data_IF_521358094406
#
_entry.id   IF_521358094406
#
_cell.length_a   1.000
_cell.length_b   1.000
_cell.length_c   1.000
_cell.angle_alpha   90.00
_cell.angle_beta   90.00
_cell.angle_gamma   90.00
#
_symmetry.space_group_name_H-M   'P 1'
#
loop_
_entity.id
_entity.type
_entity.pdbx_description
1 polymer ?
#
# COMPACT_ATOMS: atom_id res chain seq x y z
N UNK A 1 -32.09 -11.63 0.48
CA UNK A 1 -32.44 -10.15 -0.01
C UNK A 1 -32.28 -10.24 -1.30
N UNK A 2 -33.63 -9.44 -1.72
CA UNK A 2 -33.63 -9.10 -3.26
C UNK A 2 -33.02 -7.95 -3.60
N UNK A 3 -32.77 -8.15 -4.92
CA UNK A 3 -31.44 -6.87 -5.43
C UNK A 3 -32.27 -5.67 -4.79
N UNK A 4 -33.55 -5.29 -5.00
CA UNK A 4 -34.12 -3.82 -4.74
C UNK A 4 -34.23 -3.56 -3.42
N UNK A 5 -34.26 -4.80 -2.46
CA UNK A 5 -33.97 -3.99 -0.61
C UNK A 5 -32.12 -3.83 -0.79
N UNK A 6 -31.62 -4.25 -1.15
CA UNK A 6 -30.18 -4.18 -1.37
C UNK A 6 -29.77 -2.82 -1.63
N UNK A 7 -30.50 -2.52 -3.07
CA UNK A 7 -30.21 -1.02 -3.30
C UNK A 7 -31.31 -0.22 -2.94
N UNK A 8 -31.96 -0.46 -2.22
CA UNK A 8 -32.60 0.70 -1.12
C UNK A 8 -32.29 1.00 0.43
N UNK A 9 -31.38 -0.18 0.94
CA UNK A 9 -30.42 -0.49 1.91
C UNK A 9 -29.13 0.83 1.41
N UNK A 10 -28.47 0.44 0.34
CA UNK A 10 -27.46 1.33 -0.40
C UNK A 10 -27.63 2.68 -0.25
N UNK A 11 -29.13 3.47 -0.83
CA UNK A 11 -29.44 4.23 -0.67
C UNK A 11 -29.60 5.17 0.83
N UNK A 12 -29.93 4.22 1.71
CA UNK A 12 -30.63 4.57 2.91
C UNK A 12 -29.16 5.04 3.38
N UNK A 13 -28.13 3.74 3.20
CA UNK A 13 -26.70 4.04 3.60
C UNK A 13 -26.22 5.51 3.46
N UNK A 14 -26.57 5.87 2.38
CA UNK A 14 -25.65 7.33 1.58
C UNK A 14 -26.63 8.26 2.48
N UNK A 15 -27.59 8.30 2.81
CA UNK A 15 -28.49 9.17 3.61
C UNK A 15 -27.69 8.71 5.13
N UNK A 16 -27.22 7.96 5.47
CA UNK A 16 -27.13 7.93 7.23
C UNK A 16 -25.38 8.05 7.14
N UNK A 17 -24.98 7.79 6.04
CA UNK A 17 -23.23 9.04 5.67
C UNK A 17 -23.85 10.20 5.86
N UNK A 18 -24.29 11.14 5.15
CA UNK A 18 -24.56 12.01 4.94
C UNK A 18 -25.22 12.85 5.89
N UNK A 19 -26.17 12.30 6.90
CA UNK A 19 -26.59 12.59 8.18
C UNK A 19 -25.43 12.82 9.70
N UNK A 20 -24.76 12.04 9.26
CA UNK A 20 -23.49 11.64 10.21
C UNK A 20 -22.67 12.67 9.91
N UNK A 21 -22.26 13.16 8.48
CA UNK A 21 -21.37 14.13 8.34
C UNK A 21 -22.10 15.50 8.68
N UNK A 22 -23.17 16.15 8.65
CA UNK A 22 -24.43 17.27 8.76
C UNK A 22 -24.47 16.96 10.30
N UNK A 23 -24.49 16.22 11.51
CA UNK A 23 -24.47 15.81 12.86
C UNK A 23 -23.14 16.31 13.21
N UNK A 24 -22.23 15.90 12.55
CA UNK A 24 -20.44 16.09 13.22
C UNK A 24 -20.28 17.87 12.21
N UNK A 25 -20.80 17.66 11.34
CA UNK A 25 -20.57 19.71 11.57
C UNK A 25 -21.46 20.24 12.42
N UNK A 26 -23.47 20.41 12.64
CA UNK A 26 -23.46 20.92 13.47
C UNK A 26 -22.94 20.83 14.80
N UNK A 27 -22.68 19.93 15.24
CA UNK A 27 -21.99 19.45 16.75
C UNK A 27 -20.90 20.50 16.73
N UNK A 28 -20.16 20.60 15.56
CA UNK A 28 -18.85 21.40 15.76
C UNK A 28 -19.37 22.64 15.83
N UNK A 29 -20.13 23.27 14.94
CA UNK A 29 -20.52 24.70 15.11
C UNK A 29 -21.15 24.90 16.18
N UNK A 30 -21.80 24.43 16.96
CA UNK A 30 -22.41 24.28 18.60
C UNK A 30 -21.95 24.24 19.41
N UNK A 31 -20.46 23.34 19.87
CA UNK A 31 -20.05 22.84 20.92
C UNK A 31 -18.13 23.90 20.45
N UNK A 32 -17.92 24.17 19.41
CA UNK A 32 -16.91 24.99 19.03
C UNK A 32 -15.47 23.51 19.30
N UNK A 33 -15.90 22.50 18.37
CA UNK A 33 -15.07 21.31 18.14
C UNK A 33 -14.04 21.56 17.26
N UNK A 34 -12.70 21.27 17.53
CA UNK A 34 -11.48 21.67 16.29
C UNK A 34 -11.94 20.61 14.98
N UNK A 35 -11.27 21.18 14.18
CA UNK A 35 -11.52 20.48 12.85
C UNK A 35 -11.01 19.39 13.11
N UNK A 36 -9.90 19.27 13.42
CA UNK A 36 -9.05 17.42 13.73
C UNK A 36 -10.17 16.71 14.61
N UNK A 37 -10.56 16.83 15.18
CA UNK A 37 -11.59 15.71 16.16
C UNK A 37 -12.76 15.52 15.19
N UNK A 38 -13.25 16.63 14.49
CA UNK A 38 -14.53 16.50 13.35
C UNK A 38 -14.13 15.66 12.32
N UNK A 39 -12.79 15.23 11.54
CA UNK A 39 -12.52 15.03 11.19
C UNK A 39 -12.21 13.24 11.36
N UNK A 40 -11.98 13.50 12.62
CA UNK A 40 -12.02 12.08 13.55
C UNK A 40 -12.94 11.53 13.64
N UNK A 41 -13.96 11.68 14.10
CA UNK A 41 -15.55 11.59 14.58
C UNK A 41 -15.97 10.90 12.97
N UNK A 42 -15.75 11.60 12.25
CA UNK A 42 -16.27 11.50 10.93
C UNK A 42 -15.88 10.06 10.35
N UNK A 43 -14.51 9.83 10.30
CA UNK A 43 -13.07 8.50 9.90
C UNK A 43 -13.97 7.80 11.04
N UNK A 44 -14.45 8.09 12.35
CA UNK A 44 -14.87 6.70 12.76
C UNK A 44 -16.17 6.52 12.56
N UNK A 45 -17.11 6.89 12.37
CA UNK A 45 -18.19 6.84 11.82
C UNK A 45 -18.24 5.98 10.86
N UNK A 46 -17.82 6.48 9.81
CA UNK A 46 -16.89 5.94 7.99
C UNK A 46 -16.65 4.19 8.83
N UNK A 47 -15.97 4.21 9.26
CA UNK A 47 -15.33 3.23 9.33
C UNK A 47 -15.93 2.57 9.99
N UNK A 48 -16.94 2.34 10.93
CA UNK A 48 -17.66 1.64 11.55
C UNK A 48 -19.03 0.87 10.83
N UNK A 49 -19.11 2.03 10.24
CA UNK A 49 -20.11 1.78 9.01
C UNK A 49 -19.48 0.76 7.78
N UNK A 50 -18.17 0.74 7.25
CA UNK A 50 -17.30 0.09 6.78
C UNK A 50 -17.49 -1.14 7.42
N UNK A 51 -16.92 -0.89 8.56
CA UNK A 51 -16.85 -2.45 9.53
C UNK A 51 -18.03 -3.39 9.47
N UNK A 52 -19.68 -3.18 9.58
CA UNK A 52 -20.66 -3.45 9.28
C UNK A 52 -20.86 -3.92 7.78
N UNK A 53 -20.15 -3.86 6.58
CA UNK A 53 -20.94 -3.84 5.68
C UNK A 53 -20.76 -5.07 5.35
N UNK A 54 -20.24 -6.05 5.50
CA UNK A 54 -20.28 -7.96 5.52
C UNK A 54 -21.19 -8.43 6.16
N UNK A 55 -21.87 -7.88 7.34
CA UNK A 55 -23.32 -8.22 7.40
C UNK A 55 -24.46 -7.47 7.38
N UNK A 56 -24.10 -6.41 6.72
CA UNK A 56 -25.53 -5.22 6.43
C UNK A 56 -26.22 -5.62 5.31
N UNK A 57 -25.07 -6.28 4.11
CA UNK A 57 -25.36 -6.94 2.74
C UNK A 57 -25.15 -8.17 2.35
N UNK A 58 -26.26 -9.25 2.45
CA UNK A 58 -26.04 -10.58 1.74
C UNK A 58 -24.76 -10.87 0.61
N UNK A 59 -24.99 -9.99 -0.17
CA UNK A 59 -24.77 -9.96 -1.46
C UNK A 59 -22.93 -8.97 -1.29
N UNK A 60 -22.07 -9.30 -2.08
CA UNK A 60 -20.80 -8.24 -2.58
C UNK A 60 -21.07 -7.42 -3.10
N UNK A 61 -22.00 -7.40 -4.32
CA UNK A 61 -22.21 -6.86 -5.39
C UNK A 61 -22.55 -5.39 -5.26
N UNK A 62 -23.22 -4.85 -3.87
CA UNK A 62 -23.93 -3.61 -3.84
C UNK A 62 -23.03 -2.50 -2.38
N UNK A 63 -21.80 -3.68 -2.11
CA UNK A 63 -20.91 -2.96 -1.40
C UNK A 63 -19.72 -2.74 -2.45
N UNK A 64 -19.49 -3.23 -3.62
CA UNK A 64 -18.36 -2.50 -4.83
C UNK A 64 -19.12 -1.59 -5.05
N UNK A 65 -20.86 -1.42 -5.50
CA UNK A 65 -21.31 -0.34 -5.88
C UNK A 65 -21.49 0.43 -5.63
N UNK A 66 -21.48 0.38 -3.93
CA UNK A 66 -21.66 1.82 -3.02
C UNK A 66 -19.97 2.21 -3.16
N UNK A 67 -18.92 1.83 -3.58
CA UNK A 67 -17.50 2.00 -3.19
C UNK A 67 -17.19 2.59 -4.63
N UNK A 68 -17.45 1.79 -5.72
CA UNK A 68 -17.59 2.71 -7.23
C UNK A 68 -17.85 3.88 -7.07
N UNK A 69 -19.48 4.03 -6.61
CA UNK A 69 -20.05 5.27 -6.58
C UNK A 69 -19.57 6.69 -5.92
N UNK A 70 -18.93 6.12 -4.54
CA UNK A 70 -17.70 6.89 -3.92
C UNK A 70 -16.80 7.13 -4.30
N UNK A 71 -16.06 6.63 -4.90
CA UNK A 71 -15.11 6.93 -5.83
C UNK A 71 -15.37 7.63 -7.12
N UNK A 72 -16.18 7.46 -7.60
CA UNK A 72 -16.52 8.62 -8.84
C UNK A 72 -17.32 9.92 -8.47
N UNK A 73 -17.99 10.23 -7.26
CA UNK A 73 -18.58 11.43 -6.35
C UNK A 73 -17.11 12.20 -6.08
N UNK A 74 -16.13 11.62 -5.68
CA UNK A 74 -14.99 11.67 -5.01
C UNK A 74 -13.96 12.47 -5.96
N UNK A 75 -13.95 11.69 -7.36
CA UNK A 75 -13.46 12.27 -8.12
C UNK A 75 -14.01 13.18 -9.04
N UNK A 76 -15.45 13.32 -9.44
CA UNK A 76 -15.80 14.20 -9.46
C UNK A 76 -16.21 15.48 -9.09
N UNK A 77 -15.72 15.44 -7.87
CA UNK A 77 -15.84 16.52 -7.22
C UNK A 77 -14.38 17.44 -7.29
N UNK A 78 -13.07 16.62 -7.13
CA UNK A 78 -11.99 17.36 -7.65
C UNK A 78 -11.82 17.32 -9.19
N UNK A 79 -12.66 17.52 -9.91
CA UNK A 79 -12.50 17.79 -11.20
C UNK A 79 -12.48 19.51 -11.56
N UNK A 80 -11.38 19.77 -12.13
CA UNK A 80 -11.39 21.68 -12.21
C UNK A 80 -12.39 22.35 -12.87
N UNK A 81 -13.50 23.04 -12.54
CA UNK A 81 -14.71 23.59 -12.89
C UNK A 81 -15.69 23.29 -12.83
N UNK A 82 -16.18 22.14 -12.01
CA UNK A 82 -17.54 21.56 -11.17
C UNK A 82 -17.99 22.90 -10.73
N UNK A 83 -19.15 23.40 -10.79
CA UNK A 83 -19.63 24.59 -9.96
C UNK A 83 -20.18 24.34 -8.63
N UNK A 84 -20.43 23.02 -8.47
CA UNK A 84 -20.74 22.77 -7.49
C UNK A 84 -19.18 22.09 -6.11
N UNK A 85 -18.06 22.24 -7.01
CA UNK A 85 -17.01 22.14 -6.12
C UNK A 85 -16.42 23.60 -5.47
N UNK A 86 -16.79 24.51 -6.49
CA UNK A 86 -16.63 25.66 -5.75
C UNK A 86 -17.51 26.44 -4.78
N UNK A 87 -18.42 25.63 -4.69
CA UNK A 87 -19.49 25.93 -3.08
C UNK A 87 -18.99 25.17 -2.16
N UNK A 88 -18.38 24.24 -2.30
CA UNK A 88 -17.48 23.03 -1.21
C UNK A 88 -15.92 23.19 -1.16
N UNK A 89 -15.43 24.27 -2.15
CA UNK A 89 -14.17 24.53 -2.05
C UNK A 89 -13.53 25.46 -0.79
N UNK A 90 -14.51 25.83 0.22
CA UNK A 90 -14.15 26.54 1.62
C UNK A 90 -13.86 25.01 2.58
N UNK A 91 -13.96 24.04 2.24
CA UNK A 91 -12.88 23.13 2.96
C UNK A 91 -11.60 22.38 2.04
N UNK A 92 -10.93 23.02 2.63
CA UNK A 92 -9.54 22.46 2.11
C UNK A 92 -9.39 21.39 1.53
N UNK A 93 -8.34 21.14 0.48
CA UNK A 93 -7.91 20.24 -0.49
C UNK A 93 -8.26 19.04 0.41
N UNK A 94 -9.08 18.40 0.48
CA UNK A 94 -9.75 17.19 1.15
C UNK A 94 -8.42 16.12 0.46
N UNK A 95 -8.00 15.75 1.87
CA UNK A 95 -6.58 14.51 1.54
C UNK A 95 -7.14 13.82 0.70
N UNK A 96 -5.70 13.20 -0.21
CA UNK A 96 -5.74 11.99 -0.89
C UNK A 96 -7.04 10.42 0.35
N UNK A 97 -6.39 10.84 1.50
CA UNK A 97 -7.01 9.74 2.40
C UNK A 97 -8.81 9.06 2.31
N UNK A 98 -9.07 10.22 1.77
CA UNK A 98 -10.90 9.44 1.99
C UNK A 98 -10.69 8.67 0.18
N UNK A 99 -10.24 8.82 -0.39
CA UNK A 99 -10.00 8.45 -1.47
C UNK A 99 -9.54 6.52 -1.23
N UNK A 100 -8.31 6.96 -0.49
CA UNK A 100 -7.36 5.59 -0.47
C UNK A 100 -8.23 5.12 0.66
N UNK A 101 -8.55 5.55 1.74
CA UNK A 101 -9.90 4.84 2.70
C UNK A 101 -10.81 3.98 1.71
N UNK A 102 -11.94 4.21 0.83
CA UNK A 102 -12.57 3.60 -0.20
C UNK A 102 -12.20 2.67 -0.41
N UNK A 103 -10.98 3.15 -1.72
CA UNK A 103 -10.07 1.84 -2.16
C UNK A 103 -9.72 0.59 -0.84
N UNK A 104 -9.09 1.17 -0.23
CA UNK A 104 -8.60 0.14 1.01
C UNK A 104 -9.97 -0.75 1.76
N UNK A 105 -11.06 -0.15 1.96
CA UNK A 105 -12.13 -0.77 2.13
C UNK A 105 -12.49 -1.96 1.14
N UNK A 106 -12.49 -1.72 -0.51
CA UNK A 106 -12.85 -2.25 -1.53
C UNK A 106 -12.20 -3.59 -1.61
N UNK A 107 -10.88 -3.05 -1.64
CA UNK A 107 -9.57 -4.23 -1.55
C UNK A 107 -9.33 -5.35 -0.52
N UNK A 108 -9.81 -4.89 0.52
CA UNK A 108 -9.88 -5.38 1.52
C UNK A 108 -10.54 -6.66 1.76
N UNK A 109 -12.10 -6.12 1.12
CA UNK A 109 -13.04 -6.96 0.86
C UNK A 109 -13.04 -8.13 0.09
N UNK A 110 -12.54 -7.29 -1.11
CA UNK A 110 -12.03 -8.29 -2.18
C UNK A 110 -10.83 -9.49 -1.80
N UNK A 111 -9.99 -9.03 -1.36
CA UNK A 111 -8.77 -9.86 -1.10
C UNK A 111 -9.32 -10.86 0.13
N UNK A 112 -9.78 -10.19 0.93
CA UNK A 112 -10.26 -11.64 2.54
C UNK A 112 -10.76 -12.62 2.00
N UNK A 113 -12.04 -12.49 0.58
CA UNK A 113 -12.68 -13.63 0.40
C UNK A 113 -13.78 -14.02 1.57
N UNK A 114 -13.59 -14.69 1.88
CA UNK A 114 -14.78 -15.40 2.93
C UNK A 114 -13.95 -15.25 4.75
N UNK A 115 -12.67 -15.08 4.28
CA UNK A 115 -11.88 -15.17 5.93
C UNK A 115 -12.08 -13.66 6.67
N UNK A 116 -13.68 -13.54 7.24
CA UNK A 116 -13.67 -12.36 7.99
C UNK A 116 -12.73 -11.68 8.23
N UNK A 117 -11.73 -12.14 9.20
CA UNK A 117 -11.30 -11.57 10.02
C UNK A 117 -9.83 -10.78 9.82
N UNK A 118 -9.78 -11.08 7.92
CA UNK A 118 -8.46 -10.72 7.27
C UNK A 118 -9.22 -9.52 6.77
N UNK A 119 -10.76 -8.87 7.12
CA UNK A 119 -11.09 -7.59 6.52
C UNK A 119 -11.80 -6.90 7.82
N UNK A 120 -12.18 -7.66 8.62
CA UNK A 120 -12.40 -6.64 10.41
C UNK A 120 -11.35 -6.42 11.23
N UNK A 121 -10.20 -7.01 11.00
CA UNK A 121 -9.05 -6.69 12.27
C UNK A 121 -8.17 -5.40 11.47
N UNK A 122 -7.92 -5.14 9.86
CA UNK A 122 -7.74 -4.37 8.99
C UNK A 122 -7.93 -3.08 9.36
N UNK A 123 -9.35 -2.85 9.04
CA UNK A 123 -10.04 -1.69 8.87
C UNK A 123 -10.75 -1.48 10.67
N UNK A 124 -10.82 -2.09 11.50
CA UNK A 124 -10.92 -1.68 13.00
C UNK A 124 -9.89 -0.81 13.49
N UNK A 125 -8.23 -1.48 13.07
CA UNK A 125 -7.42 -0.97 13.53
C UNK A 125 -7.09 0.17 12.75
N UNK A 126 -7.34 0.51 11.31
CA UNK A 126 -7.46 1.63 10.69
C UNK A 126 -8.73 3.02 11.04
N UNK A 127 -9.77 2.35 11.84
CA UNK A 127 -10.47 3.39 12.66
C UNK A 127 -10.60 3.69 13.67
N UNK A 128 -10.03 2.80 14.72
CA UNK A 128 -9.99 3.07 15.79
C UNK A 128 -8.93 3.43 16.49
N UNK A 129 -7.27 2.29 16.06
CA UNK A 129 -6.38 3.06 16.64
C UNK A 129 -5.93 4.14 16.09
N UNK A 130 -5.98 4.26 14.59
CA UNK A 130 -5.31 5.61 14.38
C UNK A 130 -6.06 6.61 14.79
N UNK A 131 -7.24 6.82 14.84
CA UNK A 131 -8.63 7.97 15.91
C UNK A 131 -7.77 7.32 17.35
N UNK A 132 -7.79 7.07 17.89
CA UNK A 132 -7.47 7.03 19.36
C UNK A 132 -5.68 7.57 19.07
N UNK A 133 -4.79 7.39 18.63
CA UNK A 133 -3.28 7.55 18.35
C UNK A 133 -3.43 8.97 17.97
N UNK A 134 -4.09 9.77 16.78
CA UNK A 134 -4.35 10.60 16.94
C UNK A 134 -4.80 12.02 18.16
N UNK A 135 -5.93 11.58 18.67
CA UNK A 135 -6.64 12.22 19.67
C UNK A 135 -5.50 12.58 20.99
N UNK A 136 -4.79 10.97 20.80
CA UNK A 136 -3.67 11.14 22.23
C UNK A 136 -2.87 11.61 21.54
N UNK A 137 -2.02 11.85 20.92
CA UNK A 137 -1.03 12.87 20.30
C UNK A 137 -1.60 14.00 20.32
N UNK A 138 -2.36 14.77 19.65
CA UNK A 138 -3.17 16.37 19.85
C UNK A 138 -3.27 16.97 21.39
N UNK A 139 -3.98 15.91 22.11
CA UNK A 139 -4.26 16.16 23.31
C UNK A 139 -3.10 16.10 24.64
N UNK A 140 -1.78 15.03 24.38
CA UNK A 140 -1.06 14.34 25.57
C UNK A 140 0.31 14.14 24.92
N UNK A 141 0.32 14.64 23.49
CA UNK A 141 1.72 14.53 22.99
C UNK A 141 2.83 15.69 23.62
N UNK A 142 3.85 14.94 23.51
CA UNK A 142 5.12 15.57 24.49
C UNK A 142 6.42 15.62 23.60
N UNK A 143 6.38 14.08 23.17
CA UNK A 143 7.55 13.85 22.19
C UNK A 143 7.51 13.93 21.28
N UNK A 144 7.62 14.92 20.06
CA UNK A 144 7.32 14.82 18.63
C UNK A 144 8.36 14.25 17.80
N UNK A 145 8.09 13.63 16.82
CA UNK A 145 8.91 13.39 15.23
C UNK A 145 8.50 14.08 14.08
N UNK A 146 9.35 14.59 13.33
CA UNK A 146 8.95 15.62 12.04
C UNK A 146 8.55 13.80 10.86
N UNK A 147 7.35 14.17 10.52
CA UNK A 147 7.17 13.25 8.82
C UNK A 147 7.25 14.36 8.47
N UNK A 148 7.37 13.78 6.83
CA UNK A 148 7.61 14.55 5.75
C UNK A 148 6.40 16.06 5.73
N UNK A 149 5.17 15.32 5.78
CA UNK A 149 3.94 16.64 6.32
C UNK A 149 3.59 16.63 7.73
N UNK A 150 4.23 17.01 8.36
CA UNK A 150 3.26 17.19 9.94
C UNK A 150 5.01 16.66 10.61
N UNK A 151 4.00 16.63 11.81
CA UNK A 151 4.61 16.12 12.98
C UNK A 151 3.46 14.60 13.47
N UNK A 152 4.55 13.57 14.25
CA UNK A 152 3.78 12.56 14.86
C UNK A 152 4.25 12.71 16.11
N UNK A 153 3.28 11.74 17.35
CA UNK A 153 4.23 12.27 18.54
C UNK A 153 4.44 10.31 18.96
N UNK A 154 5.38 10.59 19.74
CA UNK A 154 5.91 9.03 20.29
C UNK A 154 4.40 8.61 21.06
N UNK A 155 3.56 9.37 21.90
CA UNK A 155 2.40 8.96 22.96
C UNK A 155 1.27 8.58 21.92
N UNK A 156 1.24 9.22 20.64
CA UNK A 156 0.10 8.93 19.70
C UNK A 156 0.84 7.57 18.85
N UNK A 157 2.01 6.95 18.87
CA UNK A 157 2.49 5.58 18.62
C UNK A 157 2.42 4.51 19.48
N UNK A 158 2.51 4.65 21.11
CA UNK A 158 2.20 4.08 21.79
C UNK A 158 0.79 3.80 22.05
N UNK A 159 -0.12 4.53 21.96
CA UNK A 159 -1.48 4.76 21.89
C UNK A 159 -2.18 3.59 20.47
N UNK A 160 -1.70 3.90 20.02
CA UNK A 160 -1.85 2.90 18.44
C UNK A 160 -1.54 1.46 18.64
N UNK A 161 -0.23 1.60 19.13
CA UNK A 161 0.20 0.35 19.28
C UNK A 161 -0.65 -0.47 20.36
N UNK A 162 -0.77 -0.22 21.63
CA UNK A 162 -2.19 -0.69 22.45
C UNK A 162 -3.46 -1.15 21.58
N UNK A 163 -3.96 -0.36 21.51
CA UNK A 163 -5.05 -0.23 20.88
C UNK A 163 -5.49 -1.37 19.54
N UNK A 164 -4.26 -1.07 19.40
CA UNK A 164 -3.97 -2.13 17.80
C UNK A 164 -3.83 -3.79 18.24
N UNK A 165 -3.14 -3.92 19.70
CA UNK A 165 -2.70 -4.88 20.29
C UNK A 165 -3.93 -5.43 21.06
N UNK A 166 -5.31 -4.73 21.37
CA UNK A 166 -5.99 -5.11 21.86
C UNK A 166 -7.44 -5.35 20.98
N UNK A 167 -7.31 -4.64 20.56
CA UNK A 167 -8.11 -4.99 18.68
C UNK A 167 -7.73 -6.24 18.30
N UNK A 168 -6.60 -6.47 17.87
CA UNK A 168 -6.28 -7.58 17.23
C UNK A 168 -6.60 -9.19 17.98
N UNK A 169 -6.61 -9.17 19.32
CA UNK A 169 -6.53 -9.85 20.40
C UNK A 169 -7.72 -10.38 20.27
N UNK A 170 -9.01 -9.43 20.54
CA UNK A 170 -10.23 -9.57 20.20
C UNK A 170 -11.03 -9.67 19.37
N UNK A 171 -10.45 -9.40 18.12
CA UNK A 171 -11.06 -9.76 16.68
C UNK A 171 -10.18 -11.47 16.28
N UNK A 172 -9.34 -11.68 16.50
CA UNK A 172 -8.66 -13.26 16.53
C UNK A 172 -9.15 -14.18 17.62
N UNK A 173 -9.84 -13.83 18.73
CA UNK A 173 -10.22 -14.85 19.78
C UNK A 173 -11.68 -15.04 19.02
N UNK A 174 -12.45 -13.92 18.48
CA UNK A 174 -13.92 -14.40 18.11
C UNK A 174 -13.84 -14.61 17.10
N UNK A 175 -12.87 -14.42 16.07
CA UNK A 175 -13.24 -14.95 14.75
C UNK A 175 -12.35 -15.73 13.74
N UNK A 176 -11.44 -16.68 14.71
CA UNK A 176 -10.39 -17.97 15.01
C UNK A 176 -10.84 -18.83 15.32
N UNK A 177 -9.94 -19.87 14.90
CA UNK A 177 -10.11 -21.36 16.11
C UNK A 177 -8.53 -21.44 16.56
N UNK A 178 -7.40 -20.39 16.14
CA UNK A 178 -6.41 -20.05 16.54
C UNK A 178 -6.11 -20.54 18.20
N UNK A 179 -5.02 -21.22 18.32
CA UNK A 179 -5.07 -21.51 19.86
C UNK A 179 -4.35 -20.04 20.39
N UNK A 180 -4.57 -19.65 22.37
CA UNK A 180 -4.52 -18.35 22.66
C UNK A 180 -2.82 -18.03 22.47
N UNK A 181 -1.67 -18.83 22.50
CA UNK A 181 -0.95 -18.61 22.26
C UNK A 181 -0.38 -17.78 21.28
N UNK A 182 -0.96 -18.37 19.94
CA UNK A 182 -0.53 -17.94 18.57
C UNK A 182 -1.25 -16.36 18.76
N UNK A 183 -2.30 -16.25 19.10
CA UNK A 183 -3.07 -14.99 19.29
C UNK A 183 -2.39 -14.13 19.74
N UNK A 184 -1.45 -14.23 20.82
CA UNK A 184 -0.94 -13.29 21.47
C UNK A 184 0.50 -13.03 20.40
N UNK A 185 1.13 -13.77 20.42
CA UNK A 185 2.12 -13.65 19.08
C UNK A 185 2.05 -13.10 18.07
N UNK A 186 0.63 -13.05 17.28
CA UNK A 186 0.27 -12.52 16.15
C UNK A 186 -0.54 -11.17 16.28
N UNK A 187 -0.84 -10.94 17.57
CA UNK A 187 -1.44 -9.35 18.20
C UNK A 187 -0.64 -8.76 18.41
N UNK A 188 0.69 -8.83 18.86
CA UNK A 188 2.05 -8.24 19.14
C UNK A 188 2.38 -8.26 17.61
N UNK A 189 2.88 -8.74 16.85
CA UNK A 189 3.65 -8.50 15.56
C UNK A 189 2.83 -7.37 14.93
N UNK A 190 0.86 -7.85 14.79
CA UNK A 190 0.46 -6.84 14.49
C UNK A 190 0.52 -5.73 14.82
N UNK A 191 0.38 -5.53 15.64
CA UNK A 191 0.56 -4.44 16.67
C UNK A 191 1.97 -3.82 16.64
N UNK A 192 3.07 -3.93 16.72
CA UNK A 192 4.16 -3.31 15.90
C UNK A 192 4.53 -3.35 14.32
N UNK A 193 4.02 -3.99 13.52
CA UNK A 193 4.14 -3.63 12.37
C UNK A 193 2.88 -2.73 12.16
N UNK A 194 1.94 -2.36 12.38
CA UNK A 194 0.95 -1.97 12.32
C UNK A 194 1.54 -0.49 12.58
N UNK A 195 1.89 0.00 13.91
CA UNK A 195 2.67 0.74 14.58
C UNK A 195 3.73 1.75 13.37
N UNK A 196 4.72 0.56 12.96
CA UNK A 196 5.38 1.08 12.16
C UNK A 196 5.05 1.75 10.68
N UNK A 197 4.23 0.65 10.31
CA UNK A 197 3.24 1.34 9.00
C UNK A 197 2.94 2.97 9.42
N UNK A 198 2.36 2.85 10.73
CA UNK A 198 1.30 4.12 10.72
C UNK A 198 2.70 5.40 10.79
N UNK A 199 2.92 5.12 11.63
CA UNK A 199 4.48 6.02 11.96
C UNK A 199 5.52 6.30 10.54
N UNK A 200 5.66 5.34 9.80
CA UNK A 200 6.26 5.73 8.31
C UNK A 200 5.12 6.19 6.95
N UNK A 201 3.64 6.47 7.44
CA UNK A 201 3.10 6.72 6.53
C UNK A 201 2.73 8.27 6.19
N UNK A 202 2.50 8.84 5.50
CA UNK A 202 2.24 10.13 5.23
C UNK A 202 0.70 10.36 4.27
N UNK A 203 0.34 11.75 4.34
CA UNK A 203 -0.36 12.31 3.45
C UNK A 203 -1.59 11.39 3.21
N UNK A 204 -2.10 10.62 4.26
CA UNK A 204 -3.54 10.31 4.14
C UNK A 204 -2.94 8.50 3.91
N UNK A 205 -1.92 8.14 3.23
CA UNK A 205 -1.48 6.64 2.50
C UNK A 205 -1.78 5.36 3.86
N UNK A 206 -1.40 5.88 5.29
CA UNK A 206 -2.08 4.84 5.86
C UNK A 206 -3.52 4.44 5.97
N UNK A 207 -4.31 5.29 5.19
CA UNK A 207 -5.46 5.28 5.01
C UNK A 207 -5.70 3.33 3.91
N UNK A 208 -4.67 3.06 3.18
CA UNK A 208 -4.28 2.27 2.53
C UNK A 208 -3.42 1.37 2.66
N UNK A 209 -2.37 1.84 3.12
CA UNK A 209 -1.19 1.18 3.42
C UNK A 209 -1.28 0.29 4.87
N UNK A 210 -1.70 1.08 5.90
CA UNK A 210 -2.45 -0.06 7.05
C UNK A 210 -3.16 -0.86 6.88
N UNK A 211 -3.99 -1.06 6.19
CA UNK A 211 -5.50 -2.32 6.46
C UNK A 211 -4.65 -3.14 5.33
N UNK A 212 -3.71 -2.24 4.30
CA UNK A 212 -3.49 -3.79 3.15
C UNK A 212 -2.42 -4.30 3.73
N UNK A 213 -1.55 -3.56 4.25
CA UNK A 213 -0.31 -4.11 4.95
C UNK A 213 -0.60 -5.64 6.34
N UNK A 214 -1.69 -5.49 6.95
CA UNK A 214 -2.04 -5.71 8.00
C UNK A 214 -2.93 -7.37 7.21
N UNK A 215 -3.49 -6.91 6.51
CA UNK A 215 -4.67 -7.80 5.88
C UNK A 215 -3.20 -9.12 4.89
N UNK A 216 -2.49 -8.37 4.04
CA UNK A 216 -1.33 -9.48 3.81
C UNK A 216 -0.84 -9.70 4.75
N UNK A 217 -0.18 -9.67 5.55
CA UNK A 217 0.65 -10.11 7.60
C UNK A 217 -0.57 -11.43 7.80
N UNK A 218 -1.46 -10.69 8.11
CA UNK A 218 -2.58 -12.09 8.37
C UNK A 218 -2.67 -13.03 6.95
N UNK A 219 -3.11 -12.96 5.64
CA UNK A 219 -3.44 -13.45 5.09
C UNK A 219 -2.02 -14.83 4.92
N UNK A 220 -0.75 -14.54 5.04
CA UNK A 220 0.80 -15.06 4.83
C UNK A 220 0.64 -15.87 6.16
N UNK A 221 0.29 -15.08 7.28
CA UNK A 221 0.98 -15.73 8.60
C UNK A 221 0.09 -16.49 9.38
N UNK A 222 -0.94 -16.28 9.33
CA UNK A 222 -2.15 -16.19 10.58
C UNK A 222 -1.61 -17.99 10.92
N UNK A 223 -2.05 -18.46 9.96
CA UNK A 223 -2.25 -20.03 9.97
C UNK A 223 -1.05 -20.77 10.67
N UNK A 224 0.54 -20.01 10.22
CA UNK A 224 1.73 -20.67 11.07
C UNK A 224 1.53 -21.02 12.14
N UNK A 225 2.22 -22.39 12.48
CA UNK A 225 2.98 -23.02 13.71
C UNK A 225 3.42 -21.73 14.50
N UNK A 226 3.48 -22.05 15.49
CA UNK A 226 4.27 -20.82 16.53
C UNK A 226 5.86 -20.77 16.72
N UNK A 227 6.42 -21.76 16.65
CA UNK A 227 7.75 -21.58 16.01
C UNK A 227 8.05 -20.88 14.78
N UNK A 228 7.15 -21.10 13.98
CA UNK A 228 7.29 -20.22 12.75
C UNK A 228 7.22 -18.60 13.05
N UNK A 229 6.08 -18.40 13.53
CA UNK A 229 5.78 -16.46 14.50
C UNK A 229 6.73 -16.16 15.16
N UNK A 230 7.30 -17.08 16.16
CA UNK A 230 8.45 -16.57 16.96
C UNK A 230 9.36 -16.24 16.09
N UNK A 231 10.08 -17.05 15.41
CA UNK A 231 11.05 -16.69 14.24
C UNK A 231 10.90 -15.63 13.28
N UNK A 232 9.98 -15.86 13.07
CA UNK A 232 9.53 -14.03 11.94
C UNK A 232 9.30 -12.89 12.89
N UNK A 233 9.01 -13.21 14.37
CA UNK A 233 9.17 -12.18 15.42
C UNK A 233 10.68 -11.64 15.87
N UNK A 234 11.21 -12.43 15.84
CA UNK A 234 12.78 -12.31 15.73
C UNK A 234 13.47 -11.50 14.61
N UNK A 235 12.93 -12.25 13.90
CA UNK A 235 13.67 -11.23 12.30
C UNK A 235 13.22 -10.09 12.25
N UNK A 236 12.04 -9.94 12.74
CA UNK A 236 11.17 -8.61 12.92
C UNK A 236 12.49 -7.72 13.85
N UNK A 237 12.34 -7.88 14.76
CA UNK A 237 13.02 -6.84 15.55
C UNK A 237 14.98 -6.73 15.32
N UNK A 238 15.07 -7.68 14.75
CA UNK A 238 16.77 -8.25 14.04
C UNK A 238 16.51 -7.23 12.73
N UNK A 239 15.84 -7.12 12.23
CA UNK A 239 16.01 -6.35 10.79
C UNK A 239 15.58 -4.89 11.37
N UNK A 240 14.96 -4.29 12.33
CA UNK A 240 14.81 -3.23 12.88
C UNK A 240 15.97 -2.64 13.72
N UNK A 241 16.55 -3.70 14.50
CA UNK A 241 17.59 -3.27 15.08
C UNK A 241 18.68 -2.95 13.77
N UNK A 242 19.16 -3.85 13.32
CA UNK A 242 20.22 -3.71 11.62
C UNK A 242 19.68 -2.53 11.45
N UNK A 243 19.00 -2.20 10.39
CA UNK A 243 18.56 -1.13 10.19
C UNK A 243 18.95 0.67 10.91
N UNK A 244 18.48 0.52 12.03
CA UNK A 244 18.78 1.29 13.27
C UNK A 244 20.83 1.37 13.30
N UNK A 245 21.26 0.35 12.68
CA UNK A 245 22.75 0.47 13.16
C UNK A 245 23.14 0.93 11.65
N UNK A 246 22.78 0.67 10.84
CA UNK A 246 23.13 0.78 9.15
C UNK A 246 22.75 2.02 8.62
N UNK A 247 21.86 2.35 8.79
CA UNK A 247 20.83 3.62 8.40
C UNK A 247 21.96 5.21 8.70
N UNK A 248 22.59 5.62 9.57
CA UNK A 248 23.71 6.48 9.64
C UNK A 248 25.03 6.37 9.05
N UNK A 249 25.33 5.21 8.29
CA UNK A 249 26.30 5.08 7.91
C UNK A 249 26.11 4.90 6.05
N UNK A 250 24.84 4.98 5.72
CA UNK A 250 24.59 5.18 4.13
C UNK A 250 23.60 6.65 4.19
N UNK A 251 24.30 7.70 5.08
CA UNK A 251 23.76 8.82 4.70
C UNK A 251 22.58 8.68 4.51
N UNK A 252 21.33 8.04 4.53
CA UNK A 252 20.14 8.15 5.22
C UNK A 252 19.69 8.99 6.27
N UNK A 253 18.75 9.67 6.22
CA UNK A 253 17.92 10.57 7.25
C UNK A 253 16.90 9.36 7.85
N UNK A 254 16.79 10.03 9.52
CA UNK A 254 15.81 8.91 9.97
C UNK A 254 14.56 8.76 9.96
N UNK A 255 13.80 9.42 8.76
CA UNK A 255 12.45 9.49 8.10
C UNK A 255 12.61 8.51 6.73
N UNK A 256 13.71 8.33 6.04
CA UNK A 256 13.92 7.62 4.91
C UNK A 256 14.60 5.67 5.59
N UNK A 257 15.44 5.85 6.37
CA UNK A 257 15.55 4.85 7.19
C UNK A 257 14.60 4.16 7.62
N UNK A 258 13.41 4.83 8.44
CA UNK A 258 12.50 3.90 8.79
C UNK A 258 11.58 3.55 7.34
N UNK A 259 11.11 4.27 6.27
CA UNK A 259 10.62 3.52 5.55
C UNK A 259 10.94 3.12 4.97
N UNK A 260 11.89 2.66 4.65
CA UNK A 260 12.79 1.59 3.79
C UNK A 260 12.66 0.21 4.26
N UNK A 261 12.96 0.23 5.72
CA UNK A 261 12.91 -0.92 6.84
C UNK A 261 11.61 -1.05 6.80
N UNK A 262 10.93 -0.13 6.73
CA UNK A 262 9.18 -0.89 6.69
C UNK A 262 8.80 -1.23 5.49
N UNK A 263 9.61 -0.78 4.17
CA UNK A 263 8.51 -1.78 3.18
C UNK A 263 9.64 -3.00 2.55
N UNK A 264 11.26 -3.07 2.91
CA UNK A 264 12.06 -4.12 3.05
C UNK A 264 11.16 -5.40 3.64
N UNK A 265 11.04 -4.75 5.18
CA UNK A 265 10.54 -5.94 5.50
C UNK A 265 8.69 -6.19 5.58
N UNK A 266 8.11 -5.38 5.04
CA UNK A 266 6.59 -5.97 4.25
C UNK A 266 7.23 -6.86 3.06
N UNK A 267 7.78 -6.77 2.17
CA UNK A 267 8.25 -7.19 1.14
C UNK A 267 8.71 -8.43 0.93
N UNK A 268 9.93 -8.63 2.29
CA UNK A 268 10.08 -10.39 2.96
C UNK A 268 9.64 -10.71 3.64
N UNK A 269 8.26 -10.03 4.34
CA UNK A 269 7.28 -10.93 5.27
C UNK A 269 6.11 -11.80 4.18
N UNK A 270 5.82 -11.03 3.40
CA UNK A 270 4.73 -11.32 2.29
C UNK A 270 5.12 -11.68 0.65
N UNK A 271 6.38 -12.33 0.75
CA UNK A 271 6.63 -12.51 -0.49
C UNK A 271 7.87 -13.93 -0.38
N UNK A 272 7.53 -15.05 -1.46
CA UNK A 272 8.76 -15.62 -1.29
C UNK A 272 10.21 -15.03 -1.59
N UNK A 273 10.72 -15.44 -0.78
CA UNK A 273 12.76 -14.69 -1.05
C UNK A 273 12.95 -13.99 -2.24
N UNK A 274 12.77 -15.03 -3.27
CA UNK A 274 13.21 -14.85 -4.91
C UNK A 274 12.72 -14.04 -5.67
N UNK A 275 11.00 -13.78 -4.83
CA UNK A 275 10.36 -13.15 -5.63
C UNK A 275 10.28 -11.31 -4.85
N UNK A 276 11.42 -11.09 -3.74
CA UNK A 276 11.45 -10.21 -2.84
C UNK A 276 13.03 -9.26 -3.75
N UNK A 277 13.86 -10.04 -4.06
CA UNK A 277 15.14 -9.38 -4.81
C UNK A 277 14.87 -7.93 -5.70
N UNK A 278 13.86 -8.21 -6.32
CA UNK A 278 14.02 -7.20 -7.42
C UNK A 278 13.61 -5.74 -6.72
N UNK A 279 12.09 -5.90 -5.68
CA UNK A 279 11.32 -4.84 -5.86
C UNK A 279 12.59 -3.94 -4.52
N UNK A 280 13.39 -5.09 -3.50
CA UNK A 280 14.38 -4.53 -2.96
C UNK A 280 15.56 -3.72 -3.84
N UNK A 281 15.53 -3.88 -4.82
CA UNK A 281 17.12 -3.53 -5.85
C UNK A 281 16.44 -2.29 -6.25
N UNK A 282 15.06 -2.01 -6.83
CA UNK A 282 14.35 -1.05 -7.10
C UNK A 282 14.72 0.04 -5.97
N UNK A 283 14.57 -0.54 -4.57
CA UNK A 283 15.01 0.73 -3.58
C UNK A 283 16.50 1.14 -3.93
N UNK A 284 17.62 0.01 -3.87
CA UNK A 284 19.12 0.51 -4.17
C UNK A 284 19.25 1.28 -5.04
N UNK A 285 17.93 1.24 -6.77
CA UNK A 285 18.36 1.77 -8.09
C UNK A 285 18.01 3.10 -7.82
N UNK A 286 16.93 3.48 -7.22
CA UNK A 286 16.43 4.55 -6.57
C UNK A 286 17.46 5.60 -5.84
N UNK A 287 17.92 4.85 -4.78
CA UNK A 287 19.35 5.71 -4.23
C UNK A 287 20.55 6.14 -5.15
N UNK A 288 20.46 5.38 -6.08
CA UNK A 288 21.67 5.45 -6.84
C UNK A 288 21.36 6.63 -7.81
N UNK A 289 20.15 6.74 -8.41
CA UNK A 289 19.50 7.13 -9.47
C UNK A 289 19.51 8.94 -8.83
N UNK A 290 19.38 8.77 -7.60
CA UNK A 290 19.72 10.31 -6.75
C UNK A 290 20.89 10.76 -6.39
N UNK A 291 21.78 10.17 -6.30
CA UNK A 291 23.00 10.07 -6.04
C UNK A 291 23.69 10.63 -6.93
N UNK A 292 23.31 10.98 -8.28
CA UNK A 292 24.00 10.86 -9.73
C UNK A 292 23.22 11.65 -10.47
N UNK A 293 22.35 11.62 -9.85
CA UNK A 293 21.10 12.60 -11.11
C UNK A 293 20.23 13.25 -10.07
N UNK A 294 19.91 14.25 -9.44
CA UNK A 294 19.26 14.49 -8.45
C UNK A 294 17.56 14.78 -9.26
N UNK A 295 16.48 14.78 -8.72
CA UNK A 295 15.23 14.96 -8.91
C UNK A 295 15.04 16.07 -8.19
N UNK A 296 13.63 16.95 -8.73
CA UNK A 296 13.31 17.96 -8.21
C UNK A 296 11.93 17.79 -7.07
N UNK A 297 11.44 16.13 -7.04
CA UNK A 297 10.48 15.59 -6.25
C UNK A 297 10.86 15.92 -4.58
N UNK A 298 9.75 16.49 -4.16
CA UNK A 298 9.57 17.10 -2.88
C UNK A 298 10.13 16.17 -1.25
N UNK A 299 9.56 14.99 -2.16
CA UNK A 299 9.79 13.79 -1.39
C UNK A 299 9.84 12.31 -1.71
N UNK A 300 10.81 12.07 -2.63
CA UNK A 300 11.40 10.77 -3.63
C UNK A 300 11.73 9.71 -3.09
N UNK A 301 11.61 9.82 -1.45
CA UNK A 301 11.96 8.40 -0.85
C UNK A 301 10.53 7.32 -0.57
N UNK A 302 9.53 8.67 -0.28
CA UNK A 302 8.26 7.53 -0.14
C UNK A 302 7.23 7.75 -1.51
N UNK A 303 7.39 8.38 -2.50
CA UNK A 303 7.16 8.50 -3.88
C UNK A 303 7.70 7.00 -4.24
N UNK A 304 8.80 6.67 -4.42
CA UNK A 304 9.32 5.35 -4.74
C UNK A 304 8.76 4.40 -3.85
N UNK A 305 8.68 3.77 -2.45
CA UNK A 305 7.73 3.24 -2.00
C UNK A 305 6.21 3.13 -2.01
N UNK A 306 5.63 4.18 -2.15
CA UNK A 306 4.28 4.11 -2.87
C UNK A 306 4.22 4.21 -4.10
N UNK A 307 4.61 3.90 -4.63
CA UNK A 307 4.64 3.58 -6.36
C UNK A 307 4.78 1.57 -6.78
N UNK A 308 5.91 1.26 -5.14
CA UNK A 308 6.17 0.09 -4.98
C UNK A 308 5.27 -0.96 -4.21
N UNK A 309 4.22 -0.28 -3.49
CA UNK A 309 3.62 -0.72 -2.61
C UNK A 309 2.18 -0.99 -3.96
N UNK A 310 1.53 0.44 -4.63
CA UNK A 310 0.88 0.25 -4.93
C UNK A 310 0.48 -1.01 -6.50
N UNK A 311 2.05 -0.94 -7.01
CA UNK A 311 2.44 -2.02 -8.00
C UNK A 311 2.43 -3.80 -7.34
N UNK A 312 2.92 -3.74 -6.05
CA UNK A 312 2.66 -4.85 -5.19
C UNK A 312 0.97 -5.05 -5.10
N UNK A 313 0.17 -4.36 -4.37
CA UNK A 313 -0.99 -4.47 -4.41
C UNK A 313 -1.75 -4.92 -5.13
N UNK A 314 -1.26 -3.66 -6.67
CA UNK A 314 -2.63 -4.09 -7.80
C UNK A 314 -1.92 -5.36 -8.56
N UNK A 315 -1.00 -6.29 -8.39
CA UNK A 315 -0.32 -7.15 -9.33
C UNK A 315 -1.10 -8.34 -7.80
N UNK A 316 -0.90 -8.61 -6.64
CA UNK A 316 -1.79 -8.99 -5.93
C UNK A 316 -3.41 -8.98 -6.11
N UNK A 317 -3.76 -8.01 -6.27
CA UNK A 317 -5.80 -7.98 -6.71
C UNK A 317 -5.60 -8.16 -7.63
N UNK A 318 -5.07 -8.32 -9.39
CA UNK A 318 -5.12 -8.73 -10.19
C UNK A 318 -5.14 -10.24 -10.58
N UNK A 319 -4.01 -10.74 -9.75
CA UNK A 319 -3.84 -12.01 -9.63
C UNK A 319 -4.94 -12.94 -9.17
N UNK A 320 -5.61 -12.39 -7.80
CA UNK A 320 -6.72 -13.31 -7.20
C UNK A 320 -7.99 -13.01 -8.05
N UNK A 321 -8.29 -11.68 -8.84
CA UNK A 321 -9.75 -11.47 -9.63
C UNK A 321 -9.33 -12.49 -10.89
N UNK A 322 -8.41 -12.60 -11.77
CA UNK A 322 -8.37 -13.88 -12.56
C UNK A 322 -8.10 -15.15 -12.10
N UNK A 323 -7.85 -15.35 -10.87
CA UNK A 323 -6.83 -16.70 -10.56
C UNK A 323 -6.06 -17.55 -11.23
N UNK A 324 -5.41 -16.29 -11.99
CA UNK A 324 -3.75 -16.82 -12.19
C UNK A 324 -3.10 -15.68 -11.47
N UNK A 325 -2.10 -16.44 -11.40
CA UNK A 325 -0.76 -15.86 -10.59
C UNK A 325 -0.42 -14.86 -11.42
N UNK A 326 0.19 -13.47 -10.70
CA UNK A 326 0.65 -12.61 -10.72
C UNK A 326 1.85 -12.58 -11.39
N UNK A 327 2.86 -13.42 -10.36
CA UNK A 327 3.90 -13.13 -9.66
C UNK A 327 4.77 -12.65 -10.45
N UNK A 328 5.09 -13.62 -11.64
CA UNK A 328 6.16 -13.75 -12.58
C UNK A 328 6.18 -11.99 -13.15
N UNK A 329 4.75 -11.36 -13.48
CA UNK A 329 4.69 -9.99 -14.12
C UNK A 329 5.01 -8.86 -12.79
N UNK A 330 4.62 -9.29 -11.68
CA UNK A 330 4.85 -8.23 -10.49
C UNK A 330 7.06 -7.84 -10.94
N UNK A 331 7.36 -9.16 -10.72
CA UNK A 331 9.39 -9.63 -10.79
C UNK A 331 9.52 -8.83 -12.32
N UNK A 332 8.54 -8.62 -13.30
CA UNK A 332 9.07 -7.88 -14.51
C UNK A 332 8.66 -6.39 -14.20
N UNK A 333 7.87 -5.95 -13.48
CA UNK A 333 7.63 -4.80 -13.38
C UNK A 333 8.82 -4.07 -12.49
N UNK A 334 8.86 -5.14 -11.41
CA UNK A 334 9.91 -4.58 -10.85
C UNK A 334 11.47 -4.09 -11.34
N UNK A 335 12.34 -5.53 -12.05
CA UNK A 335 12.95 -5.45 -13.12
C UNK A 335 12.93 -4.17 -13.98
N UNK A 336 12.11 -3.93 -14.38
CA UNK A 336 11.73 -2.76 -15.85
C UNK A 336 11.93 -1.55 -14.50
N UNK A 337 11.06 -1.16 -13.43
CA UNK A 337 11.28 -0.20 -12.65
C UNK A 337 13.06 -0.18 -12.40
N UNK A 338 13.87 -0.94 -12.13
CA UNK A 338 15.38 -1.37 -11.76
C UNK A 338 16.44 -0.23 -12.86
N UNK A 339 15.59 -0.76 -13.87
CA UNK A 339 16.34 -0.39 -15.24
C UNK A 339 16.16 1.12 -16.00
N UNK A 340 15.01 1.13 -15.10
CA UNK A 340 14.19 2.86 -15.33
C UNK A 340 15.19 3.98 -14.56
N UNK A 341 15.20 3.51 -13.09
CA UNK A 341 16.02 4.24 -12.32
C UNK A 341 17.53 4.41 -12.65
N UNK A 342 18.23 3.12 -13.14
CA UNK A 342 19.60 2.99 -13.49
C UNK A 342 19.53 3.56 -14.79
N UNK A 343 18.79 3.76 -16.14
CA UNK A 343 18.95 4.58 -17.01
C UNK A 343 18.79 6.38 -16.92
N UNK A 344 17.97 6.87 -15.38
CA UNK A 344 18.46 7.79 -14.86
C UNK A 344 19.37 8.15 -14.12
N UNK A 345 20.17 7.41 -13.24
CA UNK A 345 21.16 6.96 -12.76
C UNK A 345 22.62 7.79 -14.08
N UNK A 346 22.53 6.97 -15.04
CA UNK A 346 23.52 7.16 -15.88
C UNK A 346 23.07 8.20 -16.78
N UNK A 347 22.17 8.90 -17.26
CA UNK A 347 21.95 9.87 -17.81
C UNK A 347 23.03 10.90 -18.22
N UNK A 348 23.16 11.04 -16.86
CA UNK A 348 24.77 11.98 -17.07
C UNK A 348 25.91 12.12 -17.79
N UNK A 349 26.52 10.40 -18.24
CA UNK A 349 27.25 9.83 -18.68
C UNK A 349 27.19 9.95 -20.23
N UNK A 350 28.57 9.79 -20.92
CA UNK A 350 28.60 9.64 -22.07
C UNK A 350 28.02 8.56 -22.83
N UNK A 351 27.48 8.86 -24.02
CA UNK A 351 26.63 7.26 -24.31
C UNK A 351 27.31 6.26 -24.81
N UNK A 352 28.39 5.95 -24.69
CA UNK A 352 29.32 4.72 -24.72
C UNK A 352 28.87 4.03 -23.28
N UNK A 353 29.39 5.05 -22.17
CA UNK A 353 29.07 4.80 -20.97
C UNK A 353 28.13 4.06 -20.63
N UNK A 354 26.61 4.95 -21.33
CA UNK A 354 25.44 4.72 -20.92
C UNK A 354 25.07 2.98 -21.72
N UNK A 355 25.13 2.74 -22.68
CA UNK A 355 25.44 2.20 -23.53
C UNK A 355 25.41 0.56 -22.75
N UNK A 356 26.98 0.56 -22.38
CA UNK A 356 28.05 -0.56 -21.61
C UNK A 356 27.09 -0.77 -20.13
N UNK A 357 26.89 0.08 -19.39
CA UNK A 357 26.08 -0.25 -17.68
C UNK A 357 25.27 -0.58 -18.40
N UNK A 358 23.91 -0.09 -18.97
CA UNK A 358 22.65 -0.49 -19.35
C UNK A 358 22.57 -1.71 -20.06
N UNK A 359 23.61 -2.49 -20.96
CA UNK A 359 23.65 -3.14 -21.37
C UNK A 359 24.36 -4.66 -20.24
N UNK A 360 24.79 -4.29 -19.36
CA UNK A 360 25.49 -5.00 -18.54
C UNK A 360 24.31 -5.13 -17.27
N UNK A 361 23.88 -4.19 -17.40
CA UNK A 361 22.82 -4.02 -16.23
C UNK A 361 21.33 -5.06 -16.90
N UNK A 362 21.20 -5.02 -18.09
CA UNK A 362 19.64 -5.96 -18.95
C UNK A 362 20.51 -7.40 -18.45
N UNK A 363 21.68 -7.86 -18.64
CA UNK A 363 22.30 -8.79 -18.64
C UNK A 363 21.96 -9.69 -17.05
N UNK A 364 21.85 -8.52 -16.00
CA UNK A 364 22.28 -8.86 -14.66
C UNK A 364 20.49 -9.39 -14.37
N UNK A 365 19.59 -8.12 -15.03
CA UNK A 365 18.26 -8.36 -14.78
C UNK A 365 17.79 -9.62 -15.10
N UNK A 366 18.34 -10.02 -16.25
CA UNK A 366 17.75 -11.83 -17.74
C UNK A 366 18.66 -12.73 -16.63
N UNK A 367 19.79 -12.56 -15.96
CA UNK A 367 20.17 -13.90 -15.44
C UNK A 367 19.64 -13.82 -13.67
N UNK A 368 19.45 -12.78 -13.32
CA UNK A 368 17.95 -12.95 -12.19
C UNK A 368 16.97 -13.30 -12.12
N UNK A 369 16.01 -12.80 -13.25
CA UNK A 369 15.09 -13.42 -13.78
C UNK A 369 15.08 -14.89 -13.68
N UNK A 370 15.81 -15.41 -14.59
CA UNK A 370 16.16 -16.97 -14.87
C UNK A 370 16.64 -17.64 -14.07
N UNK A 371 17.10 -17.18 -12.59
CA UNK A 371 16.91 -18.03 -11.34
C UNK A 371 15.76 -17.98 -10.56
N UNK A 372 15.07 -16.71 -10.40
CA UNK A 372 13.77 -16.59 -9.62
C UNK A 372 12.79 -17.36 -10.62
N UNK A 373 12.85 -17.37 -12.16
CA UNK A 373 11.35 -18.51 -12.55
C UNK A 373 11.91 -20.07 -12.25
N UNK A 374 13.00 -20.21 -12.30
CA UNK A 374 13.51 -22.12 -11.87
C UNK A 374 13.80 -22.09 -10.05
N UNK A 375 13.46 -21.56 -9.67
CA UNK A 375 13.09 -21.37 -8.14
C UNK A 375 11.56 -21.10 -7.90
N UNK A 376 11.08 -20.86 -9.00
CA UNK A 376 9.62 -20.63 -8.65
C UNK A 376 8.90 -21.95 -8.61
N UNK A 377 7.26 -22.32 -8.15
CA UNK A 377 6.68 -22.97 -8.60
C UNK A 377 5.71 -23.09 -10.06
N UNK A 378 5.44 -23.90 -10.75
CA UNK A 378 5.13 -24.85 -12.04
C UNK A 378 3.70 -23.30 -11.94
N UNK A 379 2.42 -23.09 -10.90
CA UNK A 379 1.89 -22.23 -10.95
C UNK A 379 2.15 -20.55 -10.88
N UNK A 380 3.21 -20.26 -10.63
CA UNK A 380 4.04 -18.83 -10.81
C UNK A 380 4.53 -18.67 -12.21
N UNK A 381 4.32 -19.73 -13.13
CA UNK A 381 5.25 -19.34 -14.19
C UNK A 381 4.34 -20.16 -15.06
N UNK A 382 3.22 -20.12 -15.25
CA UNK A 382 2.24 -20.71 -16.10
C UNK A 382 2.15 -20.04 -17.69
N UNK A 383 2.56 -19.21 -17.87
CA UNK A 383 2.60 -18.37 -19.22
C UNK A 383 4.18 -18.49 -19.86
N UNK A 384 5.09 -19.71 -19.27
CA UNK A 384 6.47 -19.36 -19.32
C UNK A 384 7.46 -18.19 -19.25
N UNK A 385 8.56 -18.56 -19.52
CA UNK A 385 9.78 -17.42 -19.04
C UNK A 385 9.31 -16.34 -19.95
N UNK A 386 8.56 -16.08 -21.12
CA UNK A 386 8.32 -14.93 -21.92
C UNK A 386 9.65 -14.01 -22.23
N UNK A 387 10.58 -14.48 -22.14
CA UNK A 387 12.30 -13.76 -22.63
C UNK A 387 11.81 -12.39 -23.12
N UNK A 388 11.03 -12.66 -24.64
CA UNK A 388 11.02 -11.55 -25.02
C UNK A 388 10.47 -10.05 -24.69
N UNK A 389 9.54 -10.55 -24.08
CA UNK A 389 8.50 -9.58 -22.92
C UNK A 389 9.43 -9.07 -21.81
N UNK A 390 10.36 -10.16 -21.74
CA UNK A 390 11.02 -9.54 -20.10
C UNK A 390 12.05 -8.40 -21.13
N UNK A 391 12.83 -8.30 -21.99
CA UNK A 391 13.81 -7.84 -22.72
C UNK A 391 12.83 -6.63 -22.95
N UNK A 392 11.98 -6.50 -23.24
CA UNK A 392 11.54 -5.28 -24.02
C UNK A 392 10.68 -4.72 -22.83
N UNK A 393 10.58 -5.06 -22.00
CA UNK A 393 10.20 -4.27 -20.38
C UNK A 393 10.90 -3.71 -19.82
N UNK A 394 12.45 -4.00 -19.71
CA UNK A 394 13.65 -3.48 -19.60
C UNK A 394 14.40 -2.53 -20.52
N UNK A 395 13.85 -2.41 -21.75
CA UNK A 395 14.73 -2.14 -22.57
C UNK A 395 13.71 -0.50 -22.87
N UNK A 396 12.46 -0.85 -23.06
CA UNK A 396 11.78 0.39 -23.45
C UNK A 396 11.37 1.51 -22.62
N UNK A 397 10.89 0.71 -20.91
CA UNK A 397 11.03 2.06 -20.16
C UNK A 397 12.34 2.87 -20.07
N UNK A 398 13.59 2.65 -20.02
CA UNK A 398 14.88 2.57 -20.05
C UNK A 398 15.26 3.61 -20.69
N UNK A 399 15.15 3.27 -22.34
CA UNK A 399 15.23 4.21 -23.19
C UNK A 399 14.55 5.35 -22.85
N UNK A 400 13.23 4.78 -22.59
CA UNK A 400 12.11 6.48 -22.65
C UNK A 400 13.02 7.43 -21.55
N UNK A 401 13.35 6.66 -20.32
CA UNK A 401 13.65 7.62 -19.10
C UNK A 401 14.72 8.41 -20.08
N UNK A 402 15.91 7.19 -20.53
CA UNK A 402 17.20 7.95 -21.09
C UNK A 402 17.22 9.51 -21.73
N UNK A 403 16.20 8.99 -23.27
CA UNK A 403 15.79 9.58 -23.86
C UNK A 403 14.84 10.80 -23.30
N UNK A 404 14.49 11.09 -22.54
CA UNK A 404 13.46 12.22 -22.25
C UNK A 404 13.51 12.61 -20.55
N UNK A 405 15.37 12.23 -20.21
CA UNK A 405 15.43 12.18 -18.41
C UNK A 405 15.16 13.51 -17.79
N UNK A 406 15.08 14.64 -18.60
CA UNK A 406 14.18 16.06 -18.16
C UNK A 406 12.72 16.27 -17.72
N UNK A 407 12.44 15.22 -18.19
CA UNK A 407 10.64 14.97 -18.18
C UNK A 407 10.57 13.90 -16.38
N UNK A 408 11.73 13.00 -16.34
CA UNK A 408 12.18 12.59 -15.24
C UNK A 408 12.75 13.44 -13.71
N UNK A 409 12.60 14.46 -14.15
CA UNK A 409 13.21 15.80 -13.25
C UNK A 409 11.91 15.91 -12.16
N UNK A 410 10.44 15.76 -12.41
CA UNK A 410 9.20 15.88 -11.69
C UNK A 410 8.70 14.41 -11.22
N UNK A 411 8.04 14.53 -10.48
CA UNK A 411 7.54 13.06 -10.12
C UNK A 411 8.18 11.84 -11.18
N UNK A 412 9.34 11.50 -10.40
CA UNK A 412 10.24 10.46 -11.16
C UNK A 412 9.89 9.21 -10.77
N UNK A 413 9.52 8.52 -9.59
CA UNK A 413 9.27 7.43 -9.00
C UNK A 413 7.71 7.16 -9.82
N UNK A 414 6.44 8.10 -9.72
CA UNK A 414 5.61 7.53 -10.16
C UNK A 414 5.71 7.51 -11.79
N UNK A 415 6.59 8.38 -12.74
CA UNK A 415 6.52 8.01 -13.48
C UNK A 415 7.67 6.95 -14.15
N UNK A 416 8.59 6.38 -13.56
CA UNK A 416 9.07 4.94 -13.62
C UNK A 416 8.07 3.97 -13.35
N UNK A 417 7.44 3.93 -12.45
CA UNK A 417 6.67 3.15 -11.96
C UNK A 417 5.53 2.56 -13.37
N UNK A 418 4.79 3.82 -13.86
CA UNK A 418 3.72 3.84 -14.74
C UNK A 418 4.24 3.33 -16.41
N UNK A 419 5.70 3.72 -16.52
CA UNK A 419 6.54 3.29 -17.97
C UNK A 419 7.04 1.54 -17.72
N UNK A 420 7.30 1.48 -16.63
CA UNK A 420 7.90 -0.04 -16.01
C UNK A 420 6.14 -1.31 -16.48
N UNK A 421 5.15 -0.34 -15.74
CA UNK A 421 3.61 -1.29 -15.44
C UNK A 421 3.11 -1.57 -17.08
N UNK A 422 3.15 -0.59 -17.70
CA UNK A 422 2.41 -0.69 -18.93
C UNK A 422 2.89 -2.08 -20.58
N UNK A 423 3.68 -2.47 -19.90
CA UNK A 423 4.51 -3.62 -21.28
C UNK A 423 3.88 -4.71 -19.96
N UNK A 424 4.15 -5.39 -18.68
CA UNK A 424 3.75 -6.42 -18.10
C UNK A 424 2.47 -6.69 -17.81
N UNK A 425 1.67 -5.84 -17.77
CA UNK A 425 -0.02 -5.18 -17.28
C UNK A 425 -0.49 -5.55 -18.86
N UNK A 426 -0.01 -5.27 -20.17
CA UNK A 426 -0.79 -5.41 -21.31
C UNK A 426 -0.47 -6.80 -21.51
N UNK A 427 0.91 -7.50 -21.30
CA UNK A 427 1.08 -8.56 -21.71
C UNK A 427 0.39 -9.45 -20.90
N UNK A 428 -0.15 -9.01 -19.32
CA UNK A 428 -0.62 -9.68 -18.67
C UNK A 428 -2.40 -10.32 -19.22
N UNK A 429 -3.12 -9.03 -19.46
CA UNK A 429 -4.04 -8.80 -19.92
C UNK A 429 -4.65 -9.76 -21.38
N UNK A 430 -3.23 -9.93 -22.15
CA UNK A 430 -3.32 -10.82 -23.34
C UNK A 430 -3.46 -12.34 -22.64
N UNK A 431 -2.69 -12.37 -21.86
CA UNK A 431 -2.46 -13.78 -21.88
C UNK A 431 -3.47 -14.29 -20.72
N UNK A 432 -4.50 -13.61 -19.80
CA UNK A 432 -5.81 -14.10 -18.83
C UNK A 432 -6.42 -14.83 -20.52
N UNK A 433 -6.71 -14.21 -21.43
CA UNK A 433 -7.74 -13.88 -22.29
C UNK A 433 -7.39 -15.33 -23.33
N UNK A 434 -6.19 -15.33 -23.39
CA UNK A 434 -5.87 -16.74 -24.27
C UNK A 434 -5.49 -17.75 -23.08
N UNK A 435 -5.87 -17.97 -22.17
CA UNK A 435 -5.95 -18.86 -20.92
C UNK A 435 -6.91 -18.97 -20.32
N UNK A 436 -8.01 -18.24 -21.28
CA UNK A 436 -9.45 -18.64 -20.95
C UNK A 436 -10.19 -17.96 -19.46
N UNK A 437 -9.49 -17.15 -19.06
CA UNK A 437 -9.93 -16.96 -17.47
C UNK A 437 -10.99 -16.04 -17.39
N UNK A 438 -12.01 -15.64 -18.73
CA UNK A 438 -13.21 -14.93 -18.62
C UNK A 438 -14.08 -16.00 -19.92
N UNK A 439 -13.66 -17.30 -20.04
CA UNK A 439 -14.48 -18.25 -20.81
C UNK A 439 -15.46 -18.99 -19.72
#
# INVERSE_FOLDING_TARGET
MNATHQIALALVSVGVLLGLMALVKKLAEARGINAEVQRKLVHIGTGLYALGLPWLFPDRWPIYMLIGMTLLVMLFLRLPGSKLGHTLHGVERQSYGDLLLAVSVGLCLFLAGDRLFLYVLPIAVLTLADAAAALAGSTYGTRFFQIEEGQKSIEGSVVFFVVTLLISVLCLLVMTPFAPVNIVVLSLMVAAFGTLVEAASWRGYDNLFLPMGLLIFLSVHAANPLADLLILAVIFAVSILAFKLVSPRIGLNNHAAQVYVTAVFLLLAFTAVQNTLAPILVLAAHVWSRSTNKSRDRFPELDVVAGLALVSFGWLAIGEATGLNAVSFYGMTASAMIMGFAALAVAPLSRTSQAVIMLGMAAALLTLRAAVVALNPEPANWNGPMWPVTVASLLIPALVALSWSRQFEKARAMRVTLASLAIPLVTYLIAIVQAGAFA
#
